data_IF_643454823095
#
_entry.id   IF_643454823095
#
_cell.length_a   1.000
_cell.length_b   1.000
_cell.length_c   1.000
_cell.angle_alpha   90.00
_cell.angle_beta   90.00
_cell.angle_gamma   90.00
#
_symmetry.space_group_name_H-M   'P 1'
#
loop_
_entity.id
_entity.type
_entity.pdbx_description
1 polymer ?
#
# COMPACT_ATOMS: atom_id res chain seq x y z
N UNK A 1 8.33 -3.10 -19.54
CA UNK A 1 8.00 -2.23 -18.22
C UNK A 1 6.33 -1.73 -18.29
N UNK A 2 5.63 -1.70 -19.27
CA UNK A 2 4.44 -1.04 -19.13
C UNK A 2 3.76 -2.70 -18.65
N UNK A 3 3.70 -3.13 -20.20
CA UNK A 3 2.87 -4.96 -19.74
C UNK A 3 2.76 -5.47 -18.45
N UNK A 4 4.29 -5.62 -18.03
CA UNK A 4 4.30 -5.98 -15.92
C UNK A 4 3.33 -5.50 -15.02
N UNK A 5 3.31 -4.07 -15.51
CA UNK A 5 2.57 -3.51 -14.85
C UNK A 5 0.69 -3.59 -14.61
N UNK A 6 0.64 -3.56 -15.81
CA UNK A 6 -0.93 -4.34 -16.19
C UNK A 6 -1.67 -5.65 -16.01
N UNK A 7 -0.52 -6.50 -16.51
CA UNK A 7 -0.87 -7.86 -15.98
C UNK A 7 -0.52 -8.39 -14.77
N UNK A 8 0.54 -7.50 -13.89
CA UNK A 8 0.23 -7.89 -12.47
C UNK A 8 -0.42 -6.76 -11.40
N UNK A 9 -1.45 -6.05 -11.93
CA UNK A 9 -1.73 -5.06 -11.07
C UNK A 9 -2.75 -5.81 -10.46
N UNK A 10 -3.47 -6.74 -10.70
CA UNK A 10 -4.70 -7.46 -10.19
C UNK A 10 -4.32 -8.57 -9.28
N UNK A 11 -3.50 -9.11 -8.94
CA UNK A 11 -2.87 -9.80 -7.99
C UNK A 11 -1.52 -8.63 -7.19
N UNK A 12 -1.31 -7.79 -7.56
CA UNK A 12 -0.14 -6.67 -6.89
C UNK A 12 -1.16 -6.04 -5.55
N UNK A 13 -2.32 -5.86 -6.36
CA UNK A 13 -3.66 -4.96 -5.74
C UNK A 13 -3.92 -5.60 -4.15
N UNK A 14 -4.38 -6.95 -4.85
CA UNK A 14 -4.58 -8.07 -3.72
C UNK A 14 -3.55 -7.79 -2.18
N UNK A 15 -2.57 -8.12 -3.66
CA UNK A 15 -1.08 -8.76 -2.07
C UNK A 15 -1.07 -7.19 -0.83
N UNK A 16 -1.00 -6.06 -1.91
CA UNK A 16 -0.63 -4.89 -0.87
C UNK A 16 -2.01 -4.45 0.31
N UNK A 17 -3.26 -4.99 -0.46
CA UNK A 17 -4.40 -4.91 0.77
C UNK A 17 -4.47 -5.85 2.08
N UNK A 18 -3.95 -7.35 1.26
CA UNK A 18 -3.80 -7.83 2.98
C UNK A 18 -3.05 -7.70 3.42
N UNK A 19 -1.46 -6.97 3.15
CA UNK A 19 -0.86 -6.41 3.86
C UNK A 19 -0.95 -4.91 4.58
N UNK A 20 -2.22 -4.38 4.28
CA UNK A 20 -1.93 -3.33 5.11
C UNK A 20 -3.29 -4.05 5.86
N UNK A 21 -4.56 -4.53 5.59
CA UNK A 21 -4.90 -5.26 6.64
C UNK A 21 -4.38 -5.71 7.57
N UNK A 22 -3.31 -6.65 7.44
CA UNK A 22 -2.51 -7.22 8.49
C UNK A 22 -1.95 -6.52 9.40
N UNK A 23 -1.66 -5.38 8.90
CA UNK A 23 -0.63 -4.21 9.70
C UNK A 23 -1.52 -3.43 10.05
N UNK A 24 -2.76 -3.15 10.01
CA UNK A 24 -4.00 -2.77 10.83
C UNK A 24 -4.20 -3.13 11.67
N UNK A 25 -4.97 -4.98 11.54
CA UNK A 25 -4.94 -5.78 12.44
C UNK A 25 -3.90 -5.94 13.75
N UNK A 26 -2.46 -5.72 13.81
CA UNK A 26 -1.04 -5.69 14.06
C UNK A 26 -0.81 -4.36 15.48
N UNK A 27 -1.56 -3.05 14.46
CA UNK A 27 -1.49 -2.31 15.08
C UNK A 27 -3.13 -2.05 16.28
N UNK A 28 -3.62 -2.51 15.88
CA UNK A 28 -5.13 -2.51 16.77
C UNK A 28 -4.74 -3.41 17.98
N UNK A 29 -4.21 -4.28 17.79
CA UNK A 29 -3.36 -5.45 19.23
C UNK A 29 -2.80 -4.85 20.01
N UNK A 30 -2.03 -3.27 19.30
CA UNK A 30 -0.61 -2.82 20.26
C UNK A 30 0.65 -3.47 19.82
N UNK A 31 0.48 -4.25 18.91
CA UNK A 31 1.78 -4.89 18.08
C UNK A 31 2.06 -4.35 16.99
N UNK A 32 3.40 -4.54 16.97
CA UNK A 32 4.71 -3.97 16.20
C UNK A 32 4.14 -4.43 14.76
N UNK A 33 3.88 -3.87 13.51
CA UNK A 33 4.53 -4.73 12.25
C UNK A 33 5.53 -5.18 11.80
N UNK A 34 6.44 -6.25 12.02
CA UNK A 34 7.54 -6.87 11.75
C UNK A 34 7.83 -6.38 10.15
N UNK A 35 6.87 -6.44 9.43
CA UNK A 35 7.33 -6.97 7.74
C UNK A 35 7.07 -5.78 6.78
N UNK A 36 7.57 -4.44 7.62
CA UNK A 36 7.23 -3.17 6.80
C UNK A 36 8.12 -2.96 5.50
N UNK A 37 8.93 -3.74 5.43
CA UNK A 37 9.97 -3.63 4.06
C UNK A 37 9.05 -4.46 2.99
N UNK A 38 8.57 -5.54 3.19
CA UNK A 38 7.37 -6.55 2.15
C UNK A 38 6.64 -5.29 1.87
N UNK A 39 5.79 -4.64 2.99
CA UNK A 39 4.83 -3.38 2.38
C UNK A 39 4.91 -2.26 1.64
N UNK A 40 6.73 -1.92 1.97
CA UNK A 40 7.34 -0.48 1.04
C UNK A 40 7.67 -1.24 -0.07
N UNK A 41 8.24 -2.56 -0.73
CA UNK A 41 8.59 -3.45 -1.74
C UNK A 41 7.47 -3.29 -2.73
N UNK A 42 5.92 -3.96 -2.02
CA UNK A 42 4.34 -3.59 -2.88
C UNK A 42 4.25 -2.59 -3.32
N UNK A 43 4.53 -1.16 -2.43
CA UNK A 43 3.94 0.14 -2.43
C UNK A 43 4.95 0.95 -3.81
N UNK A 44 6.03 -0.13 -3.86
CA UNK A 44 6.70 0.71 -4.65
C UNK A 44 7.13 0.27 -6.32
N UNK A 45 5.80 -1.09 -6.38
CA UNK A 45 5.69 -1.02 -7.51
C UNK A 45 4.53 -0.20 -8.15
N UNK A 46 3.61 0.17 -7.25
CA UNK A 46 2.62 0.82 -7.64
C UNK A 46 2.99 2.66 -7.88
N UNK A 47 3.74 3.13 -7.12
CA UNK A 47 4.59 4.50 -7.60
C UNK A 47 5.53 4.24 -8.73
N UNK A 48 6.28 2.94 -9.01
CA UNK A 48 6.35 3.05 -10.54
C UNK A 48 5.35 2.80 -11.51
N UNK A 49 4.42 1.95 -11.73
CA UNK A 49 3.50 1.88 -12.68
C UNK A 49 2.63 3.26 -12.60
N UNK A 50 2.39 3.85 -11.67
CA UNK A 50 1.81 5.61 -11.42
C UNK A 50 2.90 6.23 -12.64
N UNK A 51 4.18 6.31 -11.61
CA UNK A 51 5.22 7.43 -12.41
C UNK A 51 5.37 7.22 -13.92
N UNK A 52 5.38 5.62 -14.43
CA UNK A 52 5.45 5.61 -16.19
C UNK A 52 4.27 5.40 -16.45
N UNK A 53 2.89 6.21 -15.95
CA UNK A 53 1.26 5.84 -16.72
C UNK A 53 0.86 4.34 -16.91
N UNK A 54 1.59 3.42 -16.27
CA UNK A 54 0.89 2.22 -16.58
C UNK A 54 -0.34 1.57 -15.71
N UNK A 55 -0.09 2.64 -14.12
CA UNK A 55 -1.97 2.54 -13.33
C UNK A 55 -1.61 3.46 -13.03
N UNK A 56 -3.00 3.89 -12.94
CA UNK A 56 -3.84 5.04 -12.75
C UNK A 56 -3.87 5.38 -11.07
N UNK A 57 -3.98 6.29 -10.75
CA UNK A 57 -4.30 6.72 -9.08
C UNK A 57 -6.00 5.80 -8.69
N UNK A 58 -6.73 5.98 -9.69
CA UNK A 58 -8.09 5.27 -9.73
C UNK A 58 -7.92 3.78 -9.38
N UNK A 59 -6.95 3.30 -10.43
CA UNK A 59 -6.77 1.83 -10.52
C UNK A 59 -6.14 1.28 -9.05
N UNK A 60 -5.08 2.20 -8.73
CA UNK A 60 -4.17 1.85 -7.74
C UNK A 60 -4.97 1.75 -6.38
N UNK A 61 -6.32 2.79 -6.44
CA UNK A 61 -7.32 2.30 -5.29
C UNK A 61 -7.82 0.96 -4.44
N UNK A 62 -7.53 -0.10 -5.77
CA UNK A 62 -7.76 -1.35 -5.79
C UNK A 62 -7.18 -2.07 -3.94
N UNK A 63 -6.07 -1.21 -3.91
CA UNK A 63 -5.19 -1.39 -2.94
C UNK A 63 -5.58 -1.40 -1.81
N UNK A 64 -6.56 -0.77 -1.39
CA UNK A 64 -7.09 -0.21 -0.27
C UNK A 64 -6.39 0.70 0.20
N UNK A 65 -5.79 1.23 -0.20
CA UNK A 65 -4.71 2.88 -0.26
C UNK A 65 -5.26 3.91 -0.37
N UNK A 66 -6.02 5.16 0.05
CA UNK A 66 -5.95 6.50 -0.21
C UNK A 66 -4.97 7.06 -0.59
N UNK A 67 -5.38 8.31 -2.28
CA UNK A 67 -4.79 8.83 -2.62
C UNK A 67 -3.48 9.70 -1.96
N UNK A 68 -3.77 10.28 -0.86
CA UNK A 68 -2.75 10.40 0.01
C UNK A 68 -1.91 9.87 0.89
N UNK A 69 -2.33 8.62 1.26
CA UNK A 69 -1.28 6.94 1.42
C UNK A 69 -0.12 7.00 0.24
N UNK A 70 -0.88 6.60 -0.57
CA UNK A 70 0.22 6.48 -1.75
C UNK A 70 1.32 7.45 -2.15
N UNK A 71 0.25 9.52 -1.88
CA UNK A 71 1.36 10.22 -2.30
C UNK A 71 2.45 10.12 -1.13
N UNK A 72 2.38 9.70 0.15
CA UNK A 72 2.86 9.85 1.40
C UNK A 72 5.00 8.81 1.07
N UNK A 73 4.44 7.76 0.08
CA UNK A 73 5.64 7.05 -0.44
C UNK A 73 6.36 6.40 0.34
N UNK A 74 5.92 5.83 1.86
CA UNK A 74 6.36 5.20 2.86
C UNK A 74 5.14 4.69 3.64
N UNK A 75 5.39 2.92 3.68
CA UNK A 75 4.11 2.41 4.26
C UNK A 75 4.48 2.34 5.44
N UNK A 76 5.33 2.55 6.60
CA UNK A 76 5.52 3.00 7.92
C UNK A 76 4.70 4.50 7.82
N UNK A 77 4.77 5.69 7.25
CA UNK A 77 3.96 6.31 7.11
C UNK A 77 2.48 6.56 7.33
N UNK A 78 1.71 5.66 6.25
CA UNK A 78 0.66 5.05 5.98
C UNK A 78 0.21 4.51 7.39
N UNK A 79 1.19 3.14 7.83
CA UNK A 79 0.58 2.95 9.35
C UNK A 79 0.73 3.44 9.79
N UNK A 80 1.40 4.83 10.60
CA UNK A 80 1.59 6.15 11.79
C UNK A 80 0.31 6.49 11.10
N UNK A 81 -0.70 7.32 10.24
CA UNK A 81 -1.18 7.80 10.18
C UNK A 81 -2.70 7.07 10.45
N UNK A 82 -2.62 6.24 10.55
CA UNK A 82 -4.01 4.96 10.16
C UNK A 82 -4.15 4.57 11.63
N UNK A 83 -3.01 4.22 12.44
CA UNK A 83 -2.78 4.50 13.90
C UNK A 83 -3.52 5.88 14.86
N UNK A 84 -3.27 6.89 13.95
CA UNK A 84 -3.21 8.08 14.87
C UNK A 84 -4.65 8.52 14.44
N UNK A 85 -5.11 8.51 13.32
CA UNK A 85 -7.18 8.29 12.81
C UNK A 85 -7.85 7.36 13.74
N UNK A 86 -7.48 6.29 13.78
CA UNK A 86 -7.72 5.20 14.83
C UNK A 86 -8.05 5.23 16.48
N UNK A 87 -7.15 6.70 17.47
CA UNK A 87 -7.08 6.72 18.28
C UNK A 87 -8.13 7.49 18.93
N UNK A 88 -8.77 7.00 20.36
CA UNK A 88 -9.65 7.84 20.87
C UNK A 88 -9.25 8.87 21.22
#
# INVERSE_FOLDING_TARGET
VYAFFLEGLDPASRRLKAFIDKAAQATLLGDVFDDAATGQGLLNYFLRGISCGAITEEEARATGLTLEELRSRSFLKILDSRRKASAP
#
